data_IF_782996149795
#
_entry.id   IF_782996149795
#
_cell.length_a   1.000
_cell.length_b   1.000
_cell.length_c   1.000
_cell.angle_alpha   90.00
_cell.angle_beta   90.00
_cell.angle_gamma   90.00
#
_symmetry.space_group_name_H-M   'P 1'
#
loop_
_entity.id
_entity.type
_entity.pdbx_description
1 polymer ?
#
# COMPACT_ATOMS: atom_id res chain seq x y z
N UNK A 1 34.07 4.94 -9.36
CA UNK A 1 32.83 5.65 -8.17
C UNK A 1 31.88 5.75 -8.42
N UNK A 2 31.10 4.54 -7.70
CA UNK A 2 29.50 4.55 -7.73
C UNK A 2 29.11 6.22 -7.94
N UNK A 3 28.66 6.72 -8.54
CA UNK A 3 28.32 8.29 -8.53
C UNK A 3 27.14 7.64 -7.41
N UNK A 4 26.71 8.77 -6.39
CA UNK A 4 25.43 8.30 -5.31
C UNK A 4 24.43 8.41 -6.24
N UNK A 5 23.54 7.58 -6.07
CA UNK A 5 21.94 7.51 -6.84
C UNK A 5 21.11 8.40 -6.52
N UNK A 6 20.69 9.27 -6.67
CA UNK A 6 19.84 10.38 -6.54
C UNK A 6 18.57 10.07 -6.02
N UNK A 7 17.79 9.95 -4.74
CA UNK A 7 16.90 9.61 -4.21
C UNK A 7 15.56 9.99 -4.81
N UNK A 8 14.48 9.16 -4.98
CA UNK A 8 13.10 9.93 -5.89
C UNK A 8 12.46 10.40 -4.47
N UNK A 9 11.78 11.85 -5.13
CA UNK A 9 10.95 12.39 -4.12
C UNK A 9 9.39 11.87 -4.20
N UNK A 10 8.84 13.04 -3.21
CA UNK A 10 7.71 12.70 -3.17
C UNK A 10 6.75 12.99 -4.84
N UNK A 11 6.88 13.92 -5.62
CA UNK A 11 7.20 14.62 -7.12
C UNK A 11 7.20 13.32 -7.89
N UNK A 12 8.05 12.48 -7.67
CA UNK A 12 8.67 11.32 -8.25
C UNK A 12 7.69 10.30 -8.45
N UNK A 13 7.24 9.73 -7.25
CA UNK A 13 6.45 9.36 -6.54
C UNK A 13 4.44 9.40 -7.17
N UNK A 14 3.89 10.98 -6.99
CA UNK A 14 3.35 11.44 -7.35
C UNK A 14 3.02 11.20 -9.37
N UNK A 15 3.91 11.90 -10.09
CA UNK A 15 3.98 11.46 -11.60
C UNK A 15 4.38 10.36 -11.65
N UNK A 16 4.95 9.32 -11.13
CA UNK A 16 5.09 7.87 -11.54
C UNK A 16 3.41 7.26 -11.74
N UNK A 17 2.60 7.74 -10.17
CA UNK A 17 1.55 6.88 -10.02
C UNK A 17 0.25 7.88 -10.90
N UNK A 18 0.35 9.18 -11.24
CA UNK A 18 -0.45 9.84 -12.10
C UNK A 18 -0.08 9.21 -13.80
N UNK A 19 1.05 9.21 -14.42
CA UNK A 19 1.04 8.53 -15.35
C UNK A 19 0.65 7.43 -15.74
N UNK A 20 1.01 6.53 -14.68
CA UNK A 20 0.40 4.81 -14.75
C UNK A 20 -0.75 4.62 -14.32
N UNK A 21 -1.70 5.67 -13.89
CA UNK A 21 -2.58 4.94 -13.30
C UNK A 21 -4.08 4.60 -14.42
N UNK A 22 -4.34 5.39 -15.60
CA UNK A 22 -5.07 4.32 -16.53
C UNK A 22 -4.37 2.94 -16.60
N UNK A 23 -3.19 2.46 -17.20
CA UNK A 23 -2.39 1.59 -17.22
C UNK A 23 -3.03 0.29 -15.96
N UNK A 24 -2.56 0.97 -14.81
CA UNK A 24 -3.22 -0.13 -13.52
C UNK A 24 -4.38 -0.57 -13.69
N UNK A 25 -5.47 0.68 -13.63
CA UNK A 25 -6.64 -0.03 -14.14
C UNK A 25 -7.30 -1.25 -15.36
N UNK A 26 -6.67 -0.81 -16.36
CA UNK A 26 -7.09 -1.78 -17.78
C UNK A 26 -6.55 -2.96 -17.31
N UNK A 27 -5.00 -2.97 -16.97
CA UNK A 27 -4.16 -4.04 -16.80
C UNK A 27 -4.70 -5.18 -15.30
N UNK A 28 -4.17 -4.33 -14.15
CA UNK A 28 -4.69 -4.80 -12.99
C UNK A 28 -5.80 -5.20 -12.43
N UNK A 29 -6.41 -3.96 -11.92
CA UNK A 29 -7.74 -4.15 -11.61
C UNK A 29 -8.46 -2.49 -11.60
N UNK A 30 -9.85 -3.08 -12.20
CA UNK A 30 -10.69 -1.78 -13.13
C UNK A 30 -10.99 -0.65 -11.69
N UNK A 31 -11.04 -1.15 -10.21
CA UNK A 31 -11.61 -0.48 -9.16
C UNK A 31 -10.10 -0.31 -8.13
N UNK A 32 -9.29 -0.01 -8.97
CA UNK A 32 -7.42 0.18 -8.32
C UNK A 32 -7.15 -0.38 -7.21
N UNK A 33 -7.70 -1.70 -7.15
CA UNK A 33 -6.84 -2.29 -6.09
C UNK A 33 -5.36 -3.05 -6.29
N UNK A 34 -4.34 -2.29 -5.60
CA UNK A 34 -3.40 -2.70 -5.93
C UNK A 34 -2.40 -2.69 -4.79
N UNK A 35 -3.08 -3.93 -3.96
CA UNK A 35 -2.15 -4.03 -2.70
C UNK A 35 -2.19 -5.28 -2.81
N UNK A 36 -1.44 -5.74 -1.65
CA UNK A 36 -1.05 -7.26 -1.83
C UNK A 36 -1.75 -8.43 -1.23
N UNK A 37 -2.01 -9.59 -2.04
CA UNK A 37 -3.21 -9.97 -1.27
C UNK A 37 -2.57 -11.15 -0.16
N UNK A 38 -4.09 -11.65 0.42
CA UNK A 38 -3.90 -13.25 1.96
C UNK A 38 -4.43 -13.64 1.36
N UNK A 39 -3.44 -15.31 0.86
CA UNK A 39 -4.39 -16.31 0.21
C UNK A 39 -4.50 -17.57 0.92
N UNK A 40 -5.22 -18.27 1.15
CA UNK A 40 -5.58 -18.86 1.70
C UNK A 40 -4.76 -20.32 1.51
N UNK A 41 -4.10 -20.80 0.44
CA UNK A 41 -3.37 -21.91 0.26
C UNK A 41 -2.48 -21.28 -1.03
N UNK A 42 -1.34 -22.08 -1.39
CA UNK A 42 -0.43 -22.39 -2.77
C UNK A 42 -1.37 -23.04 -3.41
N UNK A 43 -3.06 -22.93 -3.37
CA UNK A 43 -3.09 -23.00 -5.21
C UNK A 43 -4.11 -22.30 -4.91
N UNK A 44 -4.72 -21.09 -4.01
CA UNK A 44 -5.41 -20.16 -4.15
C UNK A 44 -4.51 -18.81 -4.97
N UNK A 45 -5.49 -18.74 -5.99
CA UNK A 45 -5.13 -17.64 -7.52
C UNK A 45 -5.87 -16.30 -7.80
N UNK A 46 -6.90 -16.37 -6.69
CA UNK A 46 -7.71 -15.96 -6.83
C UNK A 46 -7.32 -14.43 -6.47
N UNK A 47 -6.71 -13.27 -7.27
CA UNK A 47 -5.95 -12.34 -6.56
C UNK A 47 -6.59 -11.15 -5.66
N UNK A 48 -7.90 -10.73 -6.20
CA UNK A 48 -8.70 -9.90 -6.12
C UNK A 48 -9.36 -10.42 -4.82
N UNK A 49 -9.88 -11.97 -4.29
CA UNK A 49 -10.54 -12.46 -2.96
C UNK A 49 -9.20 -12.32 -2.20
N UNK A 50 -7.55 -12.52 -2.75
CA UNK A 50 -6.73 -12.59 -1.36
C UNK A 50 -6.59 -11.31 -0.98
N UNK A 51 -6.49 -9.90 -2.07
CA UNK A 51 -6.92 -8.56 -1.92
C UNK A 51 -7.73 -8.32 -0.95
N UNK A 52 -8.92 -8.64 -1.16
CA UNK A 52 -9.92 -8.17 -0.10
C UNK A 52 -10.14 -8.92 1.03
N UNK A 53 -8.98 -10.35 1.20
CA UNK A 53 -9.06 -10.80 2.63
C UNK A 53 -7.35 -10.09 3.03
N UNK A 54 -6.97 -9.53 2.62
CA UNK A 54 -5.94 -8.40 3.53
C UNK A 54 -6.80 -7.07 3.70
N UNK A 55 -7.53 -6.86 3.07
CA UNK A 55 -8.57 -5.35 3.69
C UNK A 55 -9.15 -6.12 4.97
N UNK A 56 -10.00 -7.17 4.89
CA UNK A 56 -10.91 -7.49 5.63
C UNK A 56 -10.04 -8.24 7.10
N UNK A 57 -9.00 -8.83 7.22
CA UNK A 57 -7.43 -8.77 8.44
C UNK A 57 -7.13 -7.68 8.98
N UNK A 58 -6.98 -6.97 7.88
CA UNK A 58 -6.79 -5.42 9.02
C UNK A 58 -7.64 -4.50 9.50
N UNK A 59 -8.55 -4.66 9.02
CA UNK A 59 -10.28 -3.69 9.34
C UNK A 59 -10.25 -5.36 10.93
N UNK A 60 -10.28 -5.96 10.85
CA UNK A 60 -10.36 -7.21 12.31
C UNK A 60 -9.17 -7.13 13.16
N UNK A 61 -7.98 -6.90 12.78
CA UNK A 61 -6.99 -6.98 13.70
C UNK A 61 -7.02 -5.61 14.25
N UNK A 62 -7.07 -4.24 13.67
CA UNK A 62 -7.21 -3.31 13.81
C UNK A 62 -8.76 -2.81 14.98
N UNK A 63 -9.14 -3.49 14.79
CA UNK A 63 -10.79 -3.30 15.37
C UNK A 63 -12.03 -2.24 14.90
N UNK A 64 -11.81 -2.01 13.57
CA UNK A 64 -12.36 -0.74 13.30
C UNK A 64 -13.81 -1.77 13.05
N UNK A 65 -15.00 -0.33 13.32
CA UNK A 65 -16.65 -1.07 14.01
C UNK A 65 -17.05 0.13 13.14
N UNK A 66 -18.48 0.71 13.25
CA UNK A 66 -18.90 1.57 13.14
C UNK A 66 -18.85 2.70 13.89
N UNK A 67 -18.77 2.64 15.09
CA UNK A 67 -17.96 3.98 15.67
C UNK A 67 -16.77 4.19 15.35
N UNK A 68 -15.57 3.56 14.07
CA UNK A 68 -14.57 4.14 14.35
C UNK A 68 -14.13 5.88 13.09
N UNK A 69 -13.73 6.45 13.22
CA UNK A 69 -13.29 7.42 12.30
C UNK A 69 -11.96 7.44 11.81
N UNK A 70 -12.20 6.47 10.57
CA UNK A 70 -11.06 6.06 9.85
C UNK A 70 -9.82 6.94 8.83
N UNK A 71 -8.57 7.48 9.04
CA UNK A 71 -8.01 7.96 8.02
C UNK A 71 -7.03 6.77 7.01
N UNK A 72 -7.40 6.91 5.81
CA UNK A 72 -6.64 5.66 4.77
C UNK A 72 -5.79 6.53 3.99
N UNK A 73 -4.11 6.30 5.07
CA UNK A 73 -2.89 7.31 4.56
C UNK A 73 -2.75 6.43 3.37
N UNK A 74 -2.47 6.98 2.04
CA UNK A 74 -1.68 6.43 0.46
C UNK A 74 -3.04 5.89 0.12
N UNK A 75 -4.51 5.93 0.26
CA UNK A 75 -5.68 5.59 0.02
C UNK A 75 -5.63 5.13 -1.70
N UNK A 76 -5.15 5.76 -2.32
CA UNK A 76 -4.99 5.38 -3.59
C UNK A 76 -6.14 5.86 -4.57
N UNK A 77 -7.11 4.50 -5.30
CA UNK A 77 -8.91 4.94 -6.03
C UNK A 77 -9.59 4.74 -4.35
N UNK A 78 -9.94 4.93 -3.80
CA UNK A 78 -10.41 4.72 -2.73
C UNK A 78 -11.09 3.62 -2.12
N UNK A 79 -10.56 2.08 -2.60
CA UNK A 79 -11.87 0.83 -2.57
C UNK A 79 -11.58 0.52 -1.35
N UNK A 80 -10.60 0.56 -0.26
CA UNK A 80 -10.73 -0.32 1.16
C UNK A 80 -11.41 0.69 2.23
N UNK A 81 -11.32 2.31 2.00
CA UNK A 81 -12.32 3.20 2.17
C UNK A 81 -13.54 2.81 2.15
N UNK A 82 -13.77 3.06 0.82
CA UNK A 82 -15.41 2.89 0.33
C UNK A 82 -15.93 1.15 0.87
N UNK A 83 -14.97 0.41 0.89
CA UNK A 83 -15.51 -0.80 1.37
C UNK A 83 -15.13 -1.32 3.37
N UNK A 84 -14.93 -0.20 3.96
CA UNK A 84 -14.54 -0.40 5.08
C UNK A 84 -16.21 0.81 5.60
N UNK A 85 -16.14 1.54 4.86
CA UNK A 85 -17.77 2.46 5.37
C UNK A 85 -18.72 1.63 4.95
N UNK A 86 -18.73 0.51 3.76
CA UNK A 86 -20.04 -0.05 3.44
C UNK A 86 -20.71 -1.69 4.22
N UNK A 87 -18.91 -1.73 5.10
CA UNK A 87 -19.37 -2.86 5.69
C UNK A 87 -19.62 -2.90 7.16
N UNK A 88 -19.16 -1.22 7.72
CA UNK A 88 -18.92 -1.42 8.92
C UNK A 88 -19.66 0.00 9.34
N UNK A 89 -20.06 0.53 8.17
CA UNK A 89 -20.90 2.45 8.56
C UNK A 89 -20.42 3.35 9.49
N UNK A 90 -18.52 2.68 9.53
CA UNK A 90 -17.24 3.75 9.54
C UNK A 90 -17.48 5.06 9.29
N UNK A 91 -17.12 6.36 9.72
CA UNK A 91 -16.83 7.59 8.97
C UNK A 91 -15.61 7.18 8.70
N UNK A 92 -15.01 8.30 7.43
CA UNK A 92 -13.73 7.80 6.77
C UNK A 92 -13.05 9.25 6.08
N UNK A 93 -12.47 9.46 6.15
CA UNK A 93 -11.07 10.33 5.27
C UNK A 93 -10.08 9.60 4.94
N UNK A 94 -10.02 9.44 3.06
CA UNK A 94 -8.84 8.95 2.14
C UNK A 94 -7.83 10.49 2.26
N UNK A 95 -6.74 9.73 1.92
CA UNK A 95 -5.33 11.07 1.64
C UNK A 95 -4.64 10.07 1.13
N UNK A 96 -4.68 10.64 -0.27
CA UNK A 96 -3.42 9.83 -1.57
C UNK A 96 -2.77 11.52 -2.15
N UNK A 97 -1.34 11.33 -2.23
CA UNK A 97 -0.63 11.89 -3.22
C UNK A 97 -0.62 12.01 -4.90
N UNK A 98 -1.51 11.42 -5.15
CA UNK A 98 -1.55 11.39 -6.68
C UNK A 98 -3.37 12.00 -6.81
N UNK A 99 -3.08 12.78 -7.70
CA UNK A 99 -4.45 13.57 -8.28
C UNK A 99 -5.28 13.32 -8.50
N UNK A 100 -4.60 11.90 -9.67
CA UNK A 100 -5.42 11.04 -10.57
C UNK A 100 -6.19 9.92 -9.98
N UNK A 101 -5.63 9.88 -8.77
CA UNK A 101 -6.62 8.65 -8.16
C UNK A 101 -7.52 9.43 -7.12
N UNK A 102 -6.75 9.71 -6.73
CA UNK A 102 -7.97 11.15 -5.93
C UNK A 102 -9.30 11.74 -6.59
N UNK A 103 -9.17 11.46 -7.53
CA UNK A 103 -10.18 12.10 -9.13
C UNK A 103 -11.01 10.93 -8.77
N UNK A 104 -10.42 9.75 -9.33
CA UNK A 104 -11.28 8.57 -9.59
C UNK A 104 -11.79 7.94 -8.34
N UNK A 105 -11.17 8.16 -6.65
CA UNK A 105 -11.50 7.85 -5.77
C UNK A 105 -13.23 8.25 -5.37
N UNK A 106 -13.28 9.72 -5.99
CA UNK A 106 -14.46 10.71 -5.64
C UNK A 106 -15.55 10.26 -6.86
N UNK A 107 -14.85 9.66 -7.89
CA UNK A 107 -16.14 9.55 -8.94
C UNK A 107 -16.89 7.96 -8.10
N UNK A 108 -16.02 6.97 -8.11
CA UNK A 108 -16.32 6.32 -7.31
C UNK A 108 -17.54 6.50 -6.53
N UNK A 109 -17.09 7.35 -5.33
CA UNK A 109 -17.94 8.04 -4.06
C UNK A 109 -18.94 8.15 -4.75
N UNK A 110 -19.34 8.99 -5.89
CA UNK A 110 -20.36 10.05 -5.98
C UNK A 110 -21.17 9.02 -6.55
N UNK A 111 -20.85 7.66 -7.32
CA UNK A 111 -21.76 6.66 -8.14
C UNK A 111 -22.32 5.84 -6.77
N UNK A 112 -22.23 4.34 -7.35
CA UNK A 112 -22.77 3.72 -6.40
C UNK A 112 -22.73 3.64 -4.49
N UNK A 113 -21.67 4.44 -4.06
CA UNK A 113 -21.43 4.18 -3.08
C UNK A 113 -21.86 5.95 -2.21
N UNK A 114 -22.38 6.93 -3.08
CA UNK A 114 -23.32 8.19 -2.86
C UNK A 114 -24.09 7.46 -1.74
N UNK A 115 -23.85 8.10 -0.29
CA UNK A 115 -24.40 8.04 1.28
C UNK A 115 -23.56 7.96 1.81
N UNK A 116 -22.38 7.51 1.90
CA UNK A 116 -21.43 6.79 2.75
C UNK A 116 -21.14 8.84 3.40
N UNK A 117 -20.48 7.79 4.64
CA UNK A 117 -19.66 8.88 5.21
C UNK A 117 -18.17 9.37 4.97
N UNK A 118 -17.95 9.47 3.89
CA UNK A 118 -16.31 9.25 3.44
C UNK A 118 -16.24 10.85 2.88
N UNK A 119 -14.42 11.13 2.81
CA UNK A 119 -14.34 12.01 1.93
C UNK A 119 -13.14 11.65 1.42
N UNK A 120 -12.33 12.20 0.23
CA UNK A 120 -10.75 12.48 -0.22
C UNK A 120 -10.66 13.04 -0.59
N UNK A 121 -9.07 13.85 0.00
CA UNK A 121 -8.46 14.89 -0.21
C UNK A 121 -6.78 14.24 -0.66
N UNK A 122 -6.39 15.23 -1.60
CA UNK A 122 -5.34 15.04 -2.25
C UNK A 122 -4.10 15.76 -1.54
N UNK A 123 -3.19 15.24 -1.02
CA UNK A 123 -2.24 15.58 -0.13
C UNK A 123 -1.04 14.66 0.57
N UNK A 124 0.05 15.29 1.26
CA UNK A 124 1.11 14.21 1.55
C UNK A 124 0.56 13.93 2.90
N UNK A 125 1.10 12.78 3.18
CA UNK A 125 1.23 11.81 4.87
C UNK A 125 2.27 12.53 5.22
N UNK A 126 3.46 12.95 4.57
CA UNK A 126 4.61 13.84 5.66
C UNK A 126 3.68 14.88 6.10
N UNK A 127 2.51 15.39 5.70
CA UNK A 127 1.74 17.11 6.02
C UNK A 127 0.03 17.10 6.12
N UNK A 128 0.11 16.28 6.78
CA UNK A 128 -1.60 15.72 6.87
C UNK A 128 -2.09 17.01 7.15
N UNK A 129 -3.80 17.53 6.01
CA UNK A 129 -4.28 18.62 6.52
C UNK A 129 -5.21 18.36 7.75
N UNK A 130 -4.95 17.78 8.70
CA UNK A 130 -5.74 17.15 10.18
C UNK A 130 -4.98 17.73 11.62
N UNK A 131 -6.40 18.28 11.99
CA UNK A 131 -6.12 18.57 13.25
C UNK A 131 -5.56 17.31 14.47
N UNK A 132 -4.98 17.81 15.23
CA UNK A 132 -4.29 17.06 16.56
C UNK A 132 -5.49 15.91 16.99
N UNK A 133 -5.38 14.67 17.01
CA UNK A 133 -6.16 14.08 17.99
C UNK A 133 -7.39 13.43 16.89
N UNK A 134 -7.51 13.54 15.64
CA UNK A 134 -8.88 13.70 14.89
C UNK A 134 -9.45 12.14 14.92
N UNK A 135 -8.83 11.36 14.34
CA UNK A 135 -8.91 9.77 14.16
C UNK A 135 -9.02 8.71 15.25
N UNK A 136 -9.59 7.64 15.26
CA UNK A 136 -9.53 6.74 16.42
C UNK A 136 -8.56 5.31 15.51
N UNK A 137 -8.95 5.64 13.81
CA UNK A 137 -8.08 4.52 13.45
C UNK A 137 -6.77 5.65 12.00
N UNK A 138 -5.77 5.29 11.68
CA UNK A 138 -5.20 5.30 10.72
C UNK A 138 -4.64 3.87 9.95
N UNK A 139 -5.19 4.03 8.46
CA UNK A 139 -5.08 2.31 8.16
C UNK A 139 -4.27 2.53 7.01
N UNK A 140 -3.45 1.83 6.48
CA UNK A 140 -2.46 1.98 5.12
C UNK A 140 -2.24 0.70 4.68
N UNK A 141 -2.26 0.62 3.49
CA UNK A 141 -1.89 -0.62 2.47
C UNK A 141 -0.83 -0.28 1.35
N UNK A 142 0.16 -0.84 1.90
CA UNK A 142 1.59 -0.86 0.74
C UNK A 142 2.01 0.27 0.11
N UNK A 143 1.61 1.72 0.72
CA UNK A 143 1.80 2.91 0.14
C UNK A 143 3.32 3.56 1.21
N UNK A 144 2.77 3.67 2.18
CA UNK A 144 3.76 3.97 3.22
C UNK A 144 5.26 3.81 2.80
N UNK A 145 6.02 2.18 2.29
CA UNK A 145 7.06 2.04 1.44
C UNK A 145 7.71 3.43 0.76
N UNK A 146 6.24 3.74 -0.41
CA UNK A 146 7.07 4.68 -0.98
C UNK A 146 7.38 6.11 -0.94
N UNK A 147 7.09 6.50 0.75
CA UNK A 147 7.59 7.76 1.43
C UNK A 147 8.75 8.07 1.39
N UNK A 148 9.18 9.38 1.30
CA UNK A 148 10.90 9.28 1.29
C UNK A 148 11.35 9.39 3.04
N UNK A 149 10.23 10.02 3.57
CA UNK A 149 10.18 10.32 5.07
C UNK A 149 9.25 9.73 5.89
N UNK A 150 10.11 8.59 6.44
CA UNK A 150 9.46 7.43 7.20
C UNK A 150 9.04 8.02 8.10
N UNK A 151 9.87 8.39 8.81
CA UNK A 151 10.14 9.42 10.27
C UNK A 151 8.82 10.21 10.51
N UNK A 152 8.99 11.19 9.36
CA UNK A 152 7.62 12.32 9.41
C UNK A 152 6.52 11.68 9.14
N UNK A 153 6.11 10.49 8.18
CA UNK A 153 5.04 9.92 8.16
C UNK A 153 4.60 9.06 9.54
N UNK A 154 5.23 8.56 10.47
CA UNK A 154 5.01 8.02 11.71
C UNK A 154 4.70 8.98 12.93
N UNK A 155 5.25 10.45 12.45
CA UNK A 155 5.31 11.41 13.76
C UNK A 155 3.86 12.06 13.15
N UNK A 156 3.13 11.97 11.93
CA UNK A 156 1.61 12.71 11.34
C UNK A 156 0.98 11.74 11.82
N UNK A 157 1.27 9.96 11.64
CA UNK A 157 0.03 9.40 11.91
C UNK A 157 -0.42 9.44 13.42
N UNK A 158 1.14 9.63 14.60
CA UNK A 158 0.95 9.29 15.95
C UNK A 158 0.15 11.30 16.23
N UNK A 159 0.22 11.96 15.36
CA UNK A 159 -0.18 13.45 15.97
C UNK A 159 -1.73 13.35 15.54
N UNK A 160 -2.17 12.82 14.48
CA UNK A 160 -3.59 12.71 14.21
C UNK A 160 -4.44 11.48 14.63
N UNK A 161 -3.83 10.39 15.22
CA UNK A 161 -4.68 9.64 15.86
C UNK A 161 -4.89 9.99 17.68
N UNK A 162 -6.12 9.88 17.69
CA UNK A 162 -6.79 10.05 19.65
C UNK A 162 -5.52 9.26 20.54
N UNK A 163 -5.39 9.64 21.38
CA UNK A 163 -5.09 8.70 22.65
C UNK A 163 -5.49 7.50 22.55
N UNK A 164 -5.61 6.37 22.68
CA UNK A 164 -5.83 5.16 22.51
C UNK A 164 -6.23 4.61 21.01
N UNK A 165 -5.66 5.58 20.20
CA UNK A 165 -5.93 5.11 18.75
C UNK A 165 -5.69 4.31 17.84
N UNK A 166 -5.73 3.72 17.04
CA UNK A 166 -4.73 2.35 16.32
C UNK A 166 -4.16 2.96 15.11
N UNK A 167 -2.94 2.51 14.89
CA UNK A 167 -2.50 2.58 13.68
C UNK A 167 -2.18 1.12 12.87
N UNK A 168 -3.41 0.84 12.25
CA UNK A 168 -3.09 -0.55 11.33
C UNK A 168 -2.70 -0.40 10.07
N UNK A 169 -1.50 -1.02 9.96
CA UNK A 169 -1.05 -0.85 8.10
C UNK A 169 -0.58 -2.38 7.37
N UNK A 170 0.04 -2.59 6.56
CA UNK A 170 0.59 -3.59 5.78
C UNK A 170 1.53 -2.59 4.45
N UNK A 171 2.70 -3.36 4.90
CA UNK A 171 3.84 -2.58 4.02
C UNK A 171 5.05 -3.07 3.37
N UNK A 172 5.74 -3.05 2.29
CA UNK A 172 6.81 -3.55 1.82
C UNK A 172 7.77 -3.47 3.00
N UNK A 173 8.89 -4.52 2.72
CA UNK A 173 9.57 -4.71 3.75
C UNK A 173 11.18 -4.41 3.27
N UNK A 174 12.30 -4.01 3.51
CA UNK A 174 13.68 -4.17 2.92
C UNK A 174 14.19 -5.17 4.19
N UNK A 175 14.57 -6.17 4.45
CA UNK A 175 15.28 -7.39 5.18
C UNK A 175 16.59 -6.88 5.16
N UNK A 176 17.04 -6.30 4.02
CA UNK A 176 18.86 -6.08 4.34
C UNK A 176 18.96 -5.07 3.79
N UNK A 177 19.99 -4.28 4.17
CA UNK A 177 20.46 -3.01 3.59
C UNK A 177 21.30 -3.23 2.02
N UNK A 178 21.91 -4.32 2.00
CA UNK A 178 22.17 -3.95 0.92
C UNK A 178 21.83 -5.07 -0.34
N UNK A 179 21.56 -4.21 -1.30
CA UNK A 179 20.23 -4.80 -2.44
C UNK A 179 21.13 -4.86 -3.82
N UNK A 180 21.00 -6.09 -4.64
CA UNK A 180 21.36 -6.53 -5.64
C UNK A 180 21.00 -5.56 -6.72
N UNK A 181 21.76 -5.47 -7.77
CA UNK A 181 21.23 -4.52 -8.73
C UNK A 181 20.05 -4.73 -9.25
N UNK A 182 19.83 -5.87 -9.66
CA UNK A 182 18.69 -6.87 -10.40
C UNK A 182 17.50 -6.14 -9.33
N UNK A 183 17.72 -6.59 -7.86
CA UNK A 183 16.64 -6.29 -7.13
C UNK A 183 16.41 -4.76 -7.01
N UNK A 184 17.38 -3.94 -6.83
CA UNK A 184 17.20 -2.30 -7.04
C UNK A 184 16.51 -1.82 -8.29
N UNK A 185 16.63 -2.71 -9.57
CA UNK A 185 16.03 -2.03 -10.75
C UNK A 185 14.71 -2.62 -10.81
N UNK A 186 14.51 -3.99 -10.28
CA UNK A 186 12.84 -4.64 -10.59
C UNK A 186 11.65 -4.70 -9.51
N UNK A 187 12.39 -4.32 -8.47
CA UNK A 187 11.31 -4.18 -7.42
C UNK A 187 11.19 -2.47 -6.73
N UNK A 188 12.76 -2.28 -6.47
CA UNK A 188 12.78 -0.71 -5.46
C UNK A 188 12.51 0.67 -6.61
N UNK A 189 13.17 0.57 -8.29
CA UNK A 189 13.36 1.52 -8.73
C UNK A 189 11.81 2.03 -9.73
N UNK A 190 11.45 0.08 -9.70
CA UNK A 190 9.93 -0.06 -10.48
C UNK A 190 9.08 0.78 -9.85
N UNK A 191 8.82 1.26 -8.73
CA UNK A 191 7.72 1.74 -8.01
C UNK A 191 8.44 3.19 -6.79
N UNK A 192 9.78 3.58 -7.74
CA UNK A 192 10.51 5.07 -7.00
C UNK A 192 10.34 4.45 -5.34
N UNK A 193 10.86 3.75 -4.63
CA UNK A 193 10.60 3.07 -3.80
C UNK A 193 12.61 3.42 -3.54
N UNK A 194 12.40 4.20 -2.55
CA UNK A 194 13.90 4.30 -2.25
C UNK A 194 14.72 3.86 -0.99
N UNK A 195 14.31 3.34 -0.49
CA UNK A 195 14.34 1.87 0.89
C UNK A 195 13.48 1.61 2.28
N UNK A 196 13.80 0.87 2.81
CA UNK A 196 12.32 0.44 3.82
C UNK A 196 13.02 -0.09 4.84
N UNK A 197 11.93 -0.35 6.05
CA UNK A 197 12.68 -0.66 7.00
C UNK A 197 12.19 -2.49 6.95
N UNK A 198 13.59 -2.87 7.67
CA UNK A 198 13.19 -4.65 7.84
C UNK A 198 12.10 -4.81 8.88
N UNK A 199 11.37 -6.08 9.06
CA UNK A 199 10.06 -6.60 9.79
C UNK A 199 11.04 -5.96 11.33
N UNK A 200 12.03 -5.74 12.33
CA UNK A 200 12.36 -5.66 12.90
C UNK A 200 12.62 -3.64 13.32
N UNK A 201 13.00 -3.32 12.35
CA UNK A 201 13.36 -2.08 11.87
C UNK A 201 11.63 -1.29 11.87
N UNK A 202 10.83 -1.96 11.67
CA UNK A 202 9.66 -0.99 11.49
C UNK A 202 9.24 -0.91 12.71
N UNK A 203 8.92 -1.75 13.80
CA UNK A 203 8.68 -2.28 14.92
C UNK A 203 9.26 -1.45 15.92
N UNK A 204 10.77 -1.05 15.68
CA UNK A 204 11.62 -0.23 16.55
C UNK A 204 11.71 1.33 15.98
N UNK A 205 11.29 1.60 14.69
CA UNK A 205 11.14 2.63 14.64
C UNK A 205 9.44 3.40 15.23
N UNK A 206 8.32 2.65 15.19
CA UNK A 206 6.66 2.60 15.71
C UNK A 206 7.30 3.31 17.22
N UNK A 207 7.87 2.19 18.15
CA UNK A 207 8.25 2.31 19.54
C UNK A 207 8.94 3.57 19.73
N UNK A 208 9.93 3.90 18.86
CA UNK A 208 10.52 5.67 19.05
C UNK A 208 9.59 6.41 18.62
N UNK A 209 8.66 6.30 17.78
CA UNK A 209 7.73 7.17 17.66
C UNK A 209 7.13 8.01 19.11
N UNK A 210 6.77 6.49 19.54
CA UNK A 210 5.79 6.43 21.02
C UNK A 210 4.65 5.82 20.92
N UNK A 211 4.48 4.80 20.00
CA UNK A 211 3.61 3.79 19.84
C UNK A 211 3.74 2.76 20.45
N UNK A 212 2.53 1.78 21.14
CA UNK A 212 2.63 0.76 21.53
C UNK A 212 2.57 -0.76 20.25
N UNK A 213 3.35 -1.51 20.28
CA UNK A 213 3.00 -2.73 19.66
C UNK A 213 2.22 -3.18 20.01
N UNK A 214 0.98 -3.90 19.07
CA UNK A 214 -0.08 -4.36 19.43
C UNK A 214 -0.01 -6.17 18.68
N UNK A 215 0.36 -6.15 17.29
CA UNK A 215 0.69 -7.11 16.28
C UNK A 215 1.54 -6.76 15.48
N UNK A 216 2.32 -7.89 14.98
CA UNK A 216 3.37 -7.81 14.09
C UNK A 216 3.38 -9.19 13.76
N UNK A 217 2.93 -9.07 12.31
CA UNK A 217 3.11 -10.22 11.04
C UNK A 217 4.29 -10.11 10.21
N UNK A 218 4.69 -11.28 9.91
CA UNK A 218 5.78 -11.11 8.86
C UNK A 218 5.30 -12.47 7.85
N UNK A 219 4.60 -11.71 6.30
CA UNK A 219 4.02 -12.47 5.49
C UNK A 219 4.70 -12.83 4.20
N UNK A 220 6.09 -13.19 4.19
CA UNK A 220 6.94 -13.54 3.22
C UNK A 220 6.05 -14.29 1.80
N UNK A 221 5.35 -15.56 2.89
CA UNK A 221 4.40 -16.51 1.34
C UNK A 221 3.18 -15.61 1.41
N UNK A 222 2.86 -14.90 1.38
CA UNK A 222 1.99 -13.83 1.07
C UNK A 222 2.02 -13.14 -0.11
N UNK A 223 3.27 -11.97 0.13
CA UNK A 223 4.16 -11.57 -1.01
C UNK A 223 4.56 -12.18 -1.85
N UNK A 224 4.99 -13.33 -1.66
CA UNK A 224 5.76 -14.45 -2.68
C UNK A 224 4.19 -15.05 -3.80
N UNK A 225 3.47 -15.41 -3.20
CA UNK A 225 1.87 -16.02 -3.74
C UNK A 225 1.36 -14.56 -4.84
N UNK A 226 1.42 -13.17 -4.25
CA UNK A 226 0.85 -12.13 -4.58
C UNK A 226 1.80 -12.04 -5.97
N UNK A 227 2.97 -12.26 -5.78
CA UNK A 227 3.81 -11.93 -7.16
C UNK A 227 3.48 -12.72 -8.56
N UNK A 228 3.55 -14.29 -8.01
CA UNK A 228 3.50 -15.35 -8.47
C UNK A 228 2.15 -15.18 -9.56
N UNK A 229 1.18 -14.67 -8.58
CA UNK A 229 -0.48 -15.12 -9.44
C UNK A 229 -0.25 -14.30 -9.87
N UNK A 230 0.10 -12.09 -10.21
CA UNK A 230 -0.12 -11.51 -10.71
C UNK A 230 0.74 -11.51 -12.29
N UNK A 231 1.76 -12.17 -11.95
CA UNK A 231 3.25 -12.64 -13.22
C UNK A 231 2.15 -13.29 -14.35
N UNK A 232 1.51 -14.60 -13.53
CA UNK A 232 0.46 -15.33 -14.26
C UNK A 232 -0.59 -15.02 -15.44
N UNK A 233 -1.25 -13.91 -14.34
CA UNK A 233 -2.59 -12.79 -14.67
C UNK A 233 -1.84 -12.12 -16.29
N UNK A 234 -0.56 -11.51 -15.84
CA UNK A 234 0.09 -10.38 -16.79
C UNK A 234 0.62 -10.79 -18.09
N UNK A 235 1.40 -12.52 -18.00
CA UNK A 235 1.30 -13.28 -18.68
C UNK A 235 0.50 -13.51 -19.95
N UNK A 236 -1.01 -13.89 -19.20
CA UNK A 236 -2.18 -14.10 -20.35
C UNK A 236 -2.64 -13.32 -20.55
N UNK A 237 -2.67 -11.75 -19.97
CA UNK A 237 -2.89 -10.57 -20.77
C UNK A 237 -2.27 -10.57 -21.90
N UNK A 238 -0.94 -10.45 -21.82
CA UNK A 238 0.11 -9.78 -22.66
C UNK A 238 -0.15 -11.20 -23.99
N UNK A 239 -0.71 -12.05 -23.65
CA UNK A 239 -0.91 -13.17 -25.18
C UNK A 239 -2.45 -12.81 -25.98
N UNK A 240 -3.44 -11.94 -25.54
CA UNK A 240 -4.47 -11.57 -25.70
C UNK A 240 -4.35 -10.09 -26.22
N UNK A 241 -3.58 -8.84 -26.20
CA UNK A 241 -3.18 -7.52 -26.30
C UNK A 241 -2.71 -7.81 -27.35
N UNK A 242 -3.28 -7.08 -28.37
CA UNK A 242 -3.42 -6.77 -29.56
C UNK A 242 -2.38 -5.26 -29.67
N UNK A 243 -2.04 -4.24 -28.71
CA UNK A 243 -1.26 -3.20 -28.58
C UNK A 243 -0.36 -3.13 -28.29
N UNK A 244 0.74 -3.18 -29.33
CA UNK A 244 2.49 -3.63 -29.37
C UNK A 244 3.02 -3.01 -27.45
N UNK A 245 2.66 -1.67 -27.79
CA UNK A 245 3.09 -0.98 -26.69
C UNK A 245 2.77 -1.33 -24.94
N UNK A 246 1.63 -1.13 -25.09
CA UNK A 246 1.09 -2.22 -23.82
C UNK A 246 1.35 -3.16 -23.86
N UNK A 247 1.71 -4.27 -24.73
CA UNK A 247 2.07 -5.81 -24.61
C UNK A 247 3.45 -5.40 -23.96
N UNK A 248 4.16 -4.81 -24.53
CA UNK A 248 6.06 -4.66 -24.21
C UNK A 248 6.20 -4.58 -22.65
N UNK A 249 5.38 -3.11 -22.09
CA UNK A 249 4.90 -3.11 -20.67
C UNK A 249 4.21 -3.77 -19.74
N UNK A 250 3.27 -5.08 -20.12
CA UNK A 250 2.97 -5.92 -19.76
C UNK A 250 3.82 -6.61 -19.63
N UNK A 251 4.74 -7.25 -20.24
CA UNK A 251 5.91 -8.64 -20.42
C UNK A 251 7.04 -8.32 -19.63
N UNK A 252 7.11 -6.99 -19.60
CA UNK A 252 8.35 -6.19 -18.34
C UNK A 252 7.94 -6.41 -17.20
N UNK A 253 6.49 -6.06 -16.91
CA UNK A 253 5.98 -6.37 -15.68
C UNK A 253 5.98 -7.69 -15.25
N UNK A 254 5.85 -8.68 -15.79
CA UNK A 254 5.67 -9.97 -15.61
C UNK A 254 6.82 -10.33 -15.26
N UNK A 255 8.02 -9.58 -15.94
CA UNK A 255 9.86 -10.42 -15.70
C UNK A 255 10.11 -9.84 -14.42
N UNK A 256 9.27 -8.32 -14.24
CA UNK A 256 9.48 -8.15 -12.71
C UNK A 256 9.37 -8.45 -11.65
N UNK A 257 8.13 -8.99 -11.79
CA UNK A 257 7.49 -10.39 -10.95
C UNK A 257 8.10 -11.79 -10.76
N UNK A 258 8.74 -11.78 -11.32
CA UNK A 258 10.01 -12.70 -11.39
C UNK A 258 10.83 -12.67 -10.39
N UNK A 259 11.31 -11.43 -11.00
CA UNK A 259 12.95 -10.95 -10.31
C UNK A 259 12.37 -10.81 -9.29
N UNK A 260 11.06 -10.12 -8.40
CA UNK A 260 10.86 -10.41 -6.53
C UNK A 260 10.63 -11.61 -6.04
N UNK A 261 10.18 -12.21 -6.96
CA UNK A 261 10.33 -13.47 -6.17
C UNK A 261 11.90 -14.17 -6.01
N UNK A 262 12.80 -13.75 -6.51
CA UNK A 262 13.95 -14.24 -6.67
C UNK A 262 14.97 -13.23 -5.75
N UNK A 263 14.08 -11.90 -5.74
CA UNK A 263 14.79 -11.01 -4.45
C UNK A 263 14.44 -11.30 -3.11
N UNK A 264 13.01 -11.95 -3.12
CA UNK A 264 12.80 -12.09 -1.96
C UNK A 264 13.14 -13.60 -1.42
N UNK A 265 13.97 -14.33 -2.32
CA UNK A 265 15.09 -15.70 -1.96
C UNK A 265 16.18 -14.97 -1.55
N UNK A 266 16.34 -13.81 -2.11
CA UNK A 266 17.66 -13.33 -1.68
C UNK A 266 17.36 -12.45 -0.48
N UNK A 267 16.64 -12.41 -0.13
CA UNK A 267 16.32 -11.68 1.29
C UNK A 267 16.46 -10.18 1.05
N UNK A 268 16.18 -9.57 -0.55
CA UNK A 268 16.03 -8.35 -0.27
C UNK A 268 14.71 -7.79 -0.42
N UNK A 269 13.54 -8.44 -0.12
CA UNK A 269 12.09 -7.89 -0.38
C UNK A 269 10.99 -8.74 0.37
N UNK A 270 10.49 -8.06 1.01
CA UNK A 270 9.06 -8.66 2.06
C UNK A 270 8.31 -7.96 1.89
N UNK A 271 7.25 -8.54 3.04
CA UNK A 271 5.89 -7.85 3.24
C UNK A 271 5.53 -8.21 4.87
N UNK A 272 4.50 -7.44 5.44
CA UNK A 272 4.37 -6.99 6.78
C UNK A 272 3.03 -6.63 7.27
N UNK A 273 2.47 -6.83 7.92
CA UNK A 273 1.28 -6.34 8.43
C UNK A 273 1.70 -5.80 10.30
N UNK A 274 1.25 -4.54 10.21
CA UNK A 274 1.67 -4.56 11.83
C UNK A 274 0.43 -3.55 12.47
N UNK A 275 -0.06 -3.53 13.50
CA UNK A 275 -0.88 -2.85 14.33
C UNK A 275 -0.33 -2.13 15.40
N UNK A 276 -0.56 -1.42 15.79
CA UNK A 276 0.26 0.02 16.95
C UNK A 276 -1.09 0.65 17.91
N UNK A 277 -0.74 1.17 18.88
CA UNK A 277 -1.50 1.96 19.69
C UNK A 277 -0.63 2.59 19.98
N UNK A 278 -1.30 4.46 19.72
CA UNK A 278 -1.23 5.55 20.53
C UNK A 278 -1.65 5.37 21.98
N UNK A 279 -0.39 5.44 23.04
CA UNK A 279 -0.64 5.53 24.25
C UNK A 279 -2.24 6.43 24.85
N UNK A 280 -2.58 6.09 25.93
CA UNK A 280 -4.20 6.85 26.61
C UNK A 280 -3.58 8.12 26.64
#
# INVERSE_FOLDING_TARGET
MTTARQAFTEQDVEGFFDQTHQTYLDFWDAEGVLHTGYFLGLDDDDYRAAAQRTSDVLAADGGIDGSSYVLDAGCGCGPFLIDLARKHGCKGEGLDLSSERINFARKQLAGANAGLDVTFTHGSVTAMPYEDNTFSHVVSQDALCLVPDKAKTQSEVFRVLKPGGIFAFSDFLQPKPDISERGRTHVYDRVRWNSGFSYLGYQQSLIHTGFEMVLARNLLTQIRQTYRVIGTMATARAAVTDNQVEKDWILAFAESCGEIELAIDRGEFGWGMFIARKPA
#
